data_IF_938534709211
#
_entry.id   IF_938534709211
#
_cell.length_a   1.000
_cell.length_b   1.000
_cell.length_c   1.000
_cell.angle_alpha   90.00
_cell.angle_beta   90.00
_cell.angle_gamma   90.00
#
_symmetry.space_group_name_H-M   'P 1'
#
loop_
_entity.id
_entity.type
_entity.pdbx_description
1 polymer ?
#
# COMPACT_ATOMS: atom_id res chain seq x y z
N UNK A 1 -11.65 -1.10 -15.67
CA UNK A 1 -11.26 -1.96 -14.89
C UNK A 1 -12.35 -2.62 -13.90
N UNK A 2 -11.82 -4.02 -13.44
CA UNK A 2 -12.52 -4.64 -12.59
C UNK A 2 -12.04 -5.46 -11.44
N UNK A 3 -12.70 -5.14 -10.38
CA UNK A 3 -12.09 -5.99 -9.24
C UNK A 3 -11.96 -6.89 -9.22
N UNK A 4 -10.86 -7.70 -9.41
CA UNK A 4 -10.59 -9.33 -9.61
C UNK A 4 -10.35 -10.05 -7.47
N UNK A 5 -11.15 -10.80 -7.38
CA UNK A 5 -10.64 -11.26 -6.23
C UNK A 5 -9.25 -12.32 -6.25
N UNK A 6 -8.64 -11.14 -5.16
CA UNK A 6 -7.36 -11.78 -4.88
C UNK A 6 -7.25 -11.95 -3.23
N UNK A 7 -6.64 -12.96 -3.40
CA UNK A 7 -6.45 -13.68 -1.84
C UNK A 7 -5.87 -12.41 -0.90
N UNK A 8 -5.80 -11.91 0.25
CA UNK A 8 -5.54 -11.43 1.31
C UNK A 8 -3.79 -11.26 1.10
N UNK A 9 -3.68 -9.68 0.53
CA UNK A 9 -2.18 -9.49 0.45
C UNK A 9 -1.45 -9.98 1.94
N UNK A 10 -0.90 -10.42 2.09
CA UNK A 10 0.80 -10.42 2.48
C UNK A 10 1.85 -9.88 2.01
N UNK A 11 2.19 -8.96 2.92
CA UNK A 11 4.16 -8.95 3.06
C UNK A 11 4.77 -10.25 2.96
N UNK A 12 5.33 -10.30 2.11
CA UNK A 12 6.57 -11.63 2.10
C UNK A 12 7.28 -11.16 2.74
N UNK A 13 8.17 -12.27 3.75
CA UNK A 13 8.93 -11.78 4.87
C UNK A 13 10.09 -11.55 4.48
N UNK A 14 10.84 -11.91 2.99
CA UNK A 14 11.69 -11.13 2.22
C UNK A 14 11.74 -9.94 2.27
N UNK A 15 10.32 -9.38 1.78
CA UNK A 15 10.57 -7.88 1.81
C UNK A 15 10.47 -6.98 2.90
N UNK A 16 9.63 -7.70 4.30
CA UNK A 16 9.93 -6.94 5.26
C UNK A 16 11.33 -7.00 5.90
N UNK A 17 12.13 -8.50 5.62
CA UNK A 17 13.42 -8.13 6.14
C UNK A 17 14.59 -7.27 5.18
N UNK A 18 14.21 -7.01 3.87
CA UNK A 18 15.51 -6.10 3.27
C UNK A 18 14.92 -4.55 3.17
N UNK A 19 13.38 -4.43 4.06
CA UNK A 19 12.89 -2.86 4.32
C UNK A 19 13.46 -2.51 5.60
N UNK A 20 13.51 -3.56 6.51
CA UNK A 20 14.03 -2.97 8.00
C UNK A 20 15.68 -3.02 7.92
N UNK A 21 16.57 -3.85 6.58
CA UNK A 21 17.44 -3.65 6.72
C UNK A 21 17.93 -2.54 5.99
N UNK A 22 17.09 -1.90 5.01
CA UNK A 22 17.22 -0.64 3.90
C UNK A 22 17.01 0.67 4.97
N UNK A 23 16.58 0.75 6.28
CA UNK A 23 16.00 1.80 6.84
C UNK A 23 16.22 1.30 8.87
N UNK A 24 17.22 1.48 8.78
CA UNK A 24 17.39 0.33 10.48
C UNK A 24 17.24 1.34 11.34
N UNK A 25 16.50 2.77 10.92
CA UNK A 25 15.96 3.71 11.86
C UNK A 25 14.35 3.39 11.62
N UNK A 26 14.09 2.56 11.42
CA UNK A 26 12.64 2.55 10.47
C UNK A 26 12.31 4.58 9.78
N UNK A 27 11.02 4.12 8.96
CA UNK A 27 10.23 5.14 8.75
C UNK A 27 8.87 5.02 9.31
N UNK A 28 8.05 6.25 9.21
CA UNK A 28 7.17 6.60 9.34
C UNK A 28 6.07 5.06 8.68
N UNK A 29 6.42 4.77 7.93
CA UNK A 29 5.63 4.06 6.84
C UNK A 29 5.54 2.76 7.57
N UNK A 30 6.69 2.19 7.76
CA UNK A 30 7.36 0.85 8.27
C UNK A 30 6.50 0.67 10.25
N UNK A 31 6.55 1.80 11.06
CA UNK A 31 5.85 1.92 11.87
C UNK A 31 4.51 1.67 11.90
N UNK A 32 3.59 2.83 11.10
CA UNK A 32 2.38 2.16 10.83
C UNK A 32 2.27 0.73 10.10
N UNK A 33 2.57 0.32 9.45
CA UNK A 33 2.85 -1.22 9.34
C UNK A 33 2.86 -2.04 10.01
N UNK A 34 3.87 -1.90 10.66
CA UNK A 34 3.75 -2.75 12.26
C UNK A 34 2.60 -2.77 13.01
N UNK A 35 2.46 -1.25 13.32
CA UNK A 35 1.53 -1.36 14.23
C UNK A 35 -0.15 -1.48 13.83
N UNK A 36 -0.46 -1.18 12.58
CA UNK A 36 -1.95 -1.26 12.17
C UNK A 36 -2.19 -2.32 11.31
N UNK A 37 -0.85 -3.33 10.51
CA UNK A 37 -1.53 -4.28 10.09
C UNK A 37 -2.42 -3.95 8.49
N UNK A 38 -3.18 -4.68 7.82
CA UNK A 38 -3.48 -5.05 6.83
C UNK A 38 -5.45 -3.90 7.69
N UNK A 39 -5.42 -2.81 6.96
CA UNK A 39 -6.58 -1.80 7.81
C UNK A 39 -7.87 -1.84 6.31
N UNK A 40 -7.29 -2.13 5.09
CA UNK A 40 -8.25 -1.89 4.25
C UNK A 40 -8.13 -3.10 3.14
N UNK A 41 -9.25 -3.65 3.23
CA UNK A 41 -9.42 -5.19 2.06
C UNK A 41 -10.34 -4.42 0.93
N UNK A 42 -9.31 -5.16 -0.16
CA UNK A 42 -9.84 -4.63 -1.67
C UNK A 42 -11.45 -4.42 -1.62
N UNK A 43 -12.01 -5.37 -1.10
CA UNK A 43 -13.57 -6.09 -1.16
C UNK A 43 -14.92 -4.87 -0.51
N UNK A 44 -14.04 -3.87 0.32
CA UNK A 44 -14.40 -2.76 0.90
C UNK A 44 -15.11 -1.28 -0.09
N UNK A 45 -14.20 -1.91 -1.92
CA UNK A 45 -14.24 -1.30 -2.52
C UNK A 45 -14.99 -1.37 -3.65
N UNK A 46 -15.68 -3.03 -3.63
CA UNK A 46 -15.97 -3.59 -4.68
C UNK A 46 -17.00 -2.89 -5.26
N UNK A 47 -18.10 -1.81 -4.75
CA UNK A 47 -18.88 -0.97 -5.35
C UNK A 47 -18.72 -0.12 -6.73
N UNK A 48 -17.12 0.21 -6.43
CA UNK A 48 -16.59 1.61 -7.20
C UNK A 48 -16.15 0.88 -8.49
N UNK A 49 -16.11 -0.82 -8.52
CA UNK A 49 -15.36 -1.09 -9.69
C UNK A 49 -16.86 -1.79 -10.25
N UNK A 50 -16.69 -1.65 -12.23
CA UNK A 50 -17.32 -2.27 -12.65
C UNK A 50 -17.08 -4.21 -12.84
N UNK A 51 -18.25 -4.98 -13.14
CA UNK A 51 -18.24 -6.60 -12.70
C UNK A 51 -17.25 -7.20 -14.14
N UNK A 52 -16.86 -6.25 -15.34
CA UNK A 52 -16.08 -6.30 -16.22
C UNK A 52 -15.00 -4.88 -16.85
N UNK A 53 -13.87 -5.81 -17.04
CA UNK A 53 -12.60 -5.33 -17.79
C UNK A 53 -11.79 -5.56 -17.02
N UNK A 54 -10.72 -4.64 -18.11
CA UNK A 54 -9.20 -5.04 -17.15
C UNK A 54 -8.79 -4.87 -16.16
N UNK A 55 -7.84 -6.14 -15.34
CA UNK A 55 -7.59 -6.23 -13.73
C UNK A 55 -7.50 -4.53 -13.25
N UNK A 56 -8.45 -4.75 -12.25
CA UNK A 56 -7.48 -3.17 -11.54
C UNK A 56 -6.35 -3.90 -10.62
N UNK A 57 -5.66 -2.34 -10.20
CA UNK A 57 -4.93 -2.65 -9.04
C UNK A 57 -5.72 -2.54 -8.03
N UNK A 58 -4.88 -3.02 -6.61
CA UNK A 58 -5.18 -3.53 -5.43
C UNK A 58 -5.73 -1.92 -4.28
N UNK A 59 -7.36 -2.06 -4.82
CA UNK A 59 -7.61 -0.51 -4.03
C UNK A 59 -7.20 -0.32 -2.64
N UNK A 60 -7.64 -1.43 -1.88
CA UNK A 60 -6.89 -1.42 -0.56
C UNK A 60 -5.64 -1.18 -0.23
N UNK A 61 -4.39 -1.36 -0.91
CA UNK A 61 -3.47 -1.10 -1.08
C UNK A 61 -3.10 0.29 -1.50
N UNK A 62 -4.12 1.25 -2.62
CA UNK A 62 -3.74 2.44 -3.03
C UNK A 62 -4.38 3.22 -2.22
N UNK A 63 -5.75 2.49 -1.28
CA UNK A 63 -5.81 3.59 0.30
C UNK A 63 -4.62 4.00 1.14
N UNK A 64 -4.05 2.65 1.62
CA UNK A 64 -3.00 2.86 2.13
C UNK A 64 -1.76 4.02 1.84
N UNK A 65 -1.29 4.07 -0.05
CA UNK A 65 -0.34 5.07 -0.36
C UNK A 65 -1.35 6.12 -0.45
N UNK A 66 -2.32 6.75 -0.41
CA UNK A 66 -3.01 8.19 0.10
C UNK A 66 -2.99 8.14 1.35
N UNK A 67 -3.36 7.21 2.23
CA UNK A 67 -3.40 7.73 3.80
C UNK A 67 -1.85 7.93 4.01
N UNK A 68 -0.83 7.23 3.63
CA UNK A 68 0.38 7.73 3.87
C UNK A 68 1.19 8.66 3.60
N UNK A 69 0.67 8.87 2.39
CA UNK A 69 1.09 10.42 1.32
C UNK A 69 0.64 11.78 1.82
N UNK A 70 -1.11 11.28 2.81
CA UNK A 70 -1.63 12.54 3.24
C UNK A 70 -1.18 12.56 4.42
N UNK A 71 0.07 11.55 5.52
CA UNK A 71 0.30 11.59 7.04
C UNK A 71 1.56 12.16 6.67
N UNK A 72 2.30 12.77 6.11
CA UNK A 72 3.60 12.58 5.55
C UNK A 72 3.42 14.00 4.92
N UNK A 73 2.16 14.36 4.42
CA UNK A 73 2.26 15.72 3.26
C UNK A 73 2.82 16.09 2.35
N UNK A 74 2.87 14.91 1.40
CA UNK A 74 3.24 14.66 -0.04
C UNK A 74 2.41 15.01 -1.27
N UNK A 75 2.92 15.25 -1.90
CA UNK A 75 2.73 15.50 -3.19
C UNK A 75 2.87 14.45 -3.98
N UNK A 76 2.17 13.46 -5.37
CA UNK A 76 2.37 12.68 -5.82
C UNK A 76 4.14 12.61 -6.15
N UNK A 77 4.24 13.36 -6.70
CA UNK A 77 5.52 13.04 -7.34
C UNK A 77 6.72 12.93 -5.72
N UNK A 78 5.99 13.63 -5.01
CA UNK A 78 6.79 13.69 -3.42
C UNK A 78 6.65 11.86 -3.20
N UNK A 79 5.53 11.59 -3.14
CA UNK A 79 5.91 10.72 -2.96
C UNK A 79 6.19 9.37 -3.28
N UNK A 80 6.14 9.26 -4.47
CA UNK A 80 7.02 8.68 -5.77
C UNK A 80 8.75 9.05 -5.35
N UNK A 81 9.02 10.27 -4.85
CA UNK A 81 10.46 10.24 -5.02
C UNK A 81 10.98 9.62 -3.15
N UNK A 82 10.29 9.68 -2.30
CA UNK A 82 10.30 9.26 -1.32
C UNK A 82 10.49 7.61 -1.54
N UNK A 83 9.62 6.97 -1.81
CA UNK A 83 10.00 5.31 -2.29
C UNK A 83 11.09 5.02 -3.15
N UNK A 84 11.50 5.87 -3.74
CA UNK A 84 12.90 5.35 -4.27
C UNK A 84 14.44 4.76 -3.52
N UNK A 85 14.05 5.30 -2.28
CA UNK A 85 15.23 5.26 -1.26
C UNK A 85 15.98 6.28 -1.78
N UNK A 86 17.42 5.96 -0.83
CA UNK A 86 18.53 6.63 -1.52
C UNK A 86 19.66 5.24 -1.57
#
# INVERSE_FOLDING_TARGET
>A
MSLQPRTTFQIPEETQRVARAAFPRSTLCLRIADALGPVYEDESFADLFPRRGQPAQAPGRLAWVTVLQFVENLSDRAAADAVRGR
#
